data_IF_257194078344
#
_entry.id   IF_257194078344
#
_cell.length_a   1.000
_cell.length_b   1.000
_cell.length_c   1.000
_cell.angle_alpha   90.00
_cell.angle_beta   90.00
_cell.angle_gamma   90.00
#
_symmetry.space_group_name_H-M   'P 1'
#
loop_
_entity.id
_entity.type
_entity.pdbx_description
1 polymer ?
#
# COMPACT_ATOMS: atom_id res chain seq x y z
N UNK A 1 -4.21 -14.43 -7.16
CA UNK A 1 -5.24 -14.70 -6.82
C UNK A 1 -6.63 -15.68 -7.16
N UNK A 2 -6.18 -16.66 -8.49
CA UNK A 2 -6.10 -17.77 -8.84
C UNK A 2 -6.12 -18.75 -7.57
N UNK A 3 -5.25 -19.26 -6.97
CA UNK A 3 -4.59 -20.11 -5.82
C UNK A 3 -5.61 -20.01 -4.82
N UNK A 4 -5.95 -18.83 -4.52
CA UNK A 4 -6.65 -18.21 -2.79
C UNK A 4 -8.17 -19.30 -3.54
N UNK A 5 -8.42 -19.17 -4.36
CA UNK A 5 -9.92 -19.85 -4.84
C UNK A 5 -10.44 -21.10 -4.76
N UNK A 6 -8.89 -21.45 -4.89
CA UNK A 6 -9.48 -23.16 -4.96
C UNK A 6 -9.37 -23.60 -3.27
N UNK A 7 -8.77 -23.27 -2.52
CA UNK A 7 -8.24 -23.19 -1.06
C UNK A 7 -9.57 -22.50 -0.11
N UNK A 8 -10.46 -21.80 -0.64
CA UNK A 8 -11.53 -21.80 -0.07
C UNK A 8 -12.67 -22.23 -0.25
N UNK A 9 -12.75 -23.21 -1.40
CA UNK A 9 -13.91 -24.04 -1.21
C UNK A 9 -13.74 -25.16 -0.24
N UNK A 10 -12.70 -25.48 0.31
CA UNK A 10 -12.38 -26.25 1.28
C UNK A 10 -12.57 -26.28 2.75
N UNK A 11 -12.33 -24.74 3.06
CA UNK A 11 -12.22 -23.88 4.31
C UNK A 11 -13.58 -23.40 4.67
N UNK A 12 -15.01 -23.76 4.07
CA UNK A 12 -16.09 -23.52 4.30
C UNK A 12 -17.00 -24.52 4.88
N UNK A 13 -16.30 -25.76 4.95
CA UNK A 13 -16.77 -27.12 5.36
C UNK A 13 -16.80 -26.97 7.11
N UNK A 14 -17.62 -26.19 7.92
CA UNK A 14 -18.05 -26.16 9.08
C UNK A 14 -17.56 -27.47 9.88
N UNK A 15 -16.96 -27.20 10.69
CA UNK A 15 -16.96 -28.51 11.95
C UNK A 15 -17.55 -28.81 12.90
N UNK A 16 -18.79 -27.61 12.19
CA UNK A 16 -20.37 -28.32 13.11
C UNK A 16 -20.99 -29.24 12.24
N UNK A 17 -20.80 -30.26 12.95
CA UNK A 17 -21.98 -31.51 12.45
C UNK A 17 -23.56 -30.78 12.39
N UNK A 18 -23.40 -30.09 11.22
CA UNK A 18 -25.19 -29.46 10.76
C UNK A 18 -26.01 -30.99 10.34
N UNK A 19 -27.23 -30.62 10.42
CA UNK A 19 -27.98 -31.91 9.71
C UNK A 19 -28.15 -31.51 8.12
N UNK A 20 -27.53 -32.42 7.85
CA UNK A 20 -27.60 -31.85 5.91
C UNK A 20 -29.08 -31.77 5.56
N UNK A 21 -29.28 -30.97 4.53
CA UNK A 21 -30.80 -30.88 4.40
C UNK A 21 -30.75 -30.84 2.55
N UNK A 22 -31.79 -31.59 2.34
CA UNK A 22 -31.12 -31.60 0.53
C UNK A 22 -30.54 -32.94 -0.19
N UNK A 23 -30.47 -33.05 -1.32
CA UNK A 23 -29.56 -33.78 -1.82
C UNK A 23 -28.19 -33.19 -1.88
N UNK A 24 -27.41 -34.37 -1.63
CA UNK A 24 -25.99 -33.82 -1.52
C UNK A 24 -25.38 -34.86 -2.24
N UNK A 25 -24.23 -34.78 -3.10
CA UNK A 25 -23.51 -36.38 -3.16
C UNK A 25 -22.32 -36.43 -2.31
N UNK A 26 -22.17 -37.48 -1.67
CA UNK A 26 -21.15 -38.30 -0.71
C UNK A 26 -19.64 -38.25 -1.70
N UNK A 27 -18.77 -37.65 -1.15
CA UNK A 27 -17.40 -37.91 -1.74
C UNK A 27 -16.05 -38.80 -0.69
N UNK A 28 -15.34 -39.37 -1.09
CA UNK A 28 -14.08 -39.93 -0.30
C UNK A 28 -12.91 -39.26 -0.64
N UNK A 29 -12.03 -39.06 0.63
CA UNK A 29 -10.50 -38.70 0.47
C UNK A 29 -10.33 -39.33 -1.04
N UNK A 30 -9.36 -38.65 -1.58
CA UNK A 30 -8.90 -38.77 -2.70
C UNK A 30 -9.95 -38.47 -4.03
N UNK A 31 -10.83 -38.54 -3.66
CA UNK A 31 -11.76 -38.34 -5.33
C UNK A 31 -11.20 -36.64 -5.55
N UNK A 32 -11.72 -36.25 -6.95
CA UNK A 32 -11.87 -35.39 -7.71
C UNK A 32 -12.97 -34.36 -7.84
N UNK A 33 -12.24 -33.19 -7.27
CA UNK A 33 -14.25 -32.66 -7.15
C UNK A 33 -14.13 -31.12 -7.84
N UNK A 34 -15.13 -31.34 -9.25
CA UNK A 34 -15.01 -30.71 -10.15
C UNK A 34 -16.70 -29.91 -10.24
N UNK A 35 -16.51 -28.44 -10.01
CA UNK A 35 -17.58 -27.67 -9.93
C UNK A 35 -18.54 -27.25 -11.09
N UNK A 36 -19.40 -27.61 -11.37
CA UNK A 36 -20.05 -27.44 -12.74
C UNK A 36 -21.00 -25.88 -13.19
N UNK A 37 -20.36 -25.29 -11.99
CA UNK A 37 -20.92 -23.86 -11.40
C UNK A 37 -19.86 -23.03 -11.76
N UNK A 38 -20.27 -22.25 -12.85
CA UNK A 38 -19.03 -20.78 -13.23
C UNK A 38 -17.75 -21.13 -13.05
N UNK A 39 -17.68 -22.40 -14.62
CA UNK A 39 -16.67 -23.18 -14.81
C UNK A 39 -15.18 -22.13 -15.39
N UNK A 40 -15.87 -20.63 -15.61
CA UNK A 40 -14.21 -20.04 -15.68
C UNK A 40 -13.46 -19.51 -14.22
N UNK A 41 -14.24 -19.86 -13.19
CA UNK A 41 -13.37 -19.80 -11.97
C UNK A 41 -12.57 -20.81 -11.29
N UNK A 42 -12.50 -21.84 -12.57
CA UNK A 42 -11.46 -23.14 -12.36
C UNK A 42 -11.30 -23.67 -11.24
N UNK A 43 -12.91 -24.26 -10.77
CA UNK A 43 -12.76 -24.75 -9.14
C UNK A 43 -12.83 -26.29 -9.43
N UNK A 44 -11.63 -26.58 -9.32
CA UNK A 44 -10.95 -28.26 -9.11
C UNK A 44 -10.15 -28.50 -8.35
N UNK A 45 -10.28 -29.39 -7.45
CA UNK A 45 -9.27 -30.14 -6.38
C UNK A 45 -9.63 -31.41 -5.73
N UNK A 46 -8.99 -32.17 -5.16
CA UNK A 46 -8.50 -33.77 -4.47
C UNK A 46 -9.12 -33.26 -3.50
N UNK A 47 -10.16 -33.98 -2.97
CA UNK A 47 -10.67 -34.04 -1.63
C UNK A 47 -9.76 -34.47 -0.87
N UNK A 48 -9.18 -34.08 0.33
CA UNK A 48 -8.85 -34.05 1.71
C UNK A 48 -9.20 -35.01 2.69
N UNK A 49 -10.05 -35.68 2.77
CA UNK A 49 -11.16 -36.11 4.26
C UNK A 49 -12.21 -36.35 2.92
N UNK A 50 -13.11 -37.47 3.99
CA UNK A 50 -14.36 -37.71 3.13
C UNK A 50 -15.79 -36.34 3.90
N UNK A 51 -16.52 -36.76 2.98
CA UNK A 51 -17.58 -35.37 2.94
C UNK A 51 -19.02 -35.13 2.18
N UNK A 52 -19.65 -34.26 2.23
CA UNK A 52 -20.63 -34.29 1.41
C UNK A 52 -20.54 -32.56 0.18
N UNK A 53 -21.12 -33.05 -0.47
CA UNK A 53 -21.14 -31.72 -1.28
C UNK A 53 -22.41 -31.21 -2.12
N UNK A 54 -22.77 -30.41 -2.74
CA UNK A 54 -23.70 -29.91 -3.13
C UNK A 54 -23.83 -30.40 -4.74
N UNK A 55 -25.44 -30.66 -5.74
CA UNK A 55 -24.63 -30.73 -6.68
C UNK A 55 -24.40 -30.54 -7.51
N UNK A 56 -24.09 -28.91 -7.46
CA UNK A 56 -23.36 -28.19 -8.36
C UNK A 56 -21.71 -29.00 -8.04
N UNK A 57 -21.51 -29.91 -7.68
CA UNK A 57 -20.20 -30.17 -7.00
C UNK A 57 -19.98 -31.65 -8.21
N UNK A 58 -19.63 -32.02 -9.16
CA UNK A 58 -19.31 -33.54 -9.60
C UNK A 58 -18.02 -34.04 -8.78
N UNK A 59 -17.86 -35.19 -8.18
CA UNK A 59 -16.85 -36.02 -7.39
C UNK A 59 -17.15 -37.14 -8.27
N UNK A 60 -16.09 -37.53 -8.40
CA UNK A 60 -15.62 -39.11 -9.05
C UNK A 60 -14.11 -39.00 -8.57
N UNK A 61 -14.06 -40.88 -8.87
CA UNK A 61 -13.07 -41.62 -9.11
C UNK A 61 -12.38 -42.07 -10.30
N UNK A 62 -11.32 -42.06 -9.92
CA UNK A 62 -10.22 -42.45 -11.47
C UNK A 62 -9.80 -44.04 -10.73
N UNK A 63 -10.30 -45.47 -9.77
CA UNK A 63 -10.31 -46.11 -9.62
C UNK A 63 -8.48 -46.78 -9.60
N UNK A 64 -7.87 -45.70 -9.66
CA UNK A 64 -6.74 -46.09 -9.54
C UNK A 64 -6.35 -46.07 -11.11
N UNK A 65 -6.63 -46.24 -11.81
CA UNK A 65 -6.42 -46.36 -13.16
C UNK A 65 -5.73 -45.30 -14.04
N UNK A 66 -6.25 -44.18 -13.09
CA UNK A 66 -5.48 -42.85 -13.76
C UNK A 66 -4.99 -41.83 -12.55
N UNK A 67 -3.96 -40.96 -12.27
CA UNK A 67 -3.04 -40.11 -11.43
C UNK A 67 -4.53 -39.27 -11.04
N UNK A 68 -5.41 -38.97 -9.87
CA UNK A 68 -6.52 -37.89 -9.67
C UNK A 68 -5.58 -36.19 -9.58
N UNK A 69 -4.36 -36.74 -9.32
CA UNK A 69 -3.57 -35.72 -9.29
C UNK A 69 -3.66 -35.05 -11.07
N UNK A 70 -2.62 -36.10 -11.82
CA UNK A 70 -2.93 -35.31 -13.29
C UNK A 70 -4.38 -34.91 -13.96
N UNK A 71 -5.15 -35.79 -13.33
CA UNK A 71 -6.85 -35.31 -14.18
C UNK A 71 -6.96 -33.90 -13.70
N UNK A 72 -6.71 -33.52 -12.58
CA UNK A 72 -7.03 -32.57 -11.57
C UNK A 72 -6.47 -31.03 -12.41
N UNK A 73 -5.37 -31.67 -12.77
CA UNK A 73 -4.12 -30.31 -13.45
C UNK A 73 -5.03 -30.03 -15.07
N UNK A 74 -5.17 -31.45 -15.82
CA UNK A 74 -5.99 -31.52 -16.57
C UNK A 74 -6.99 -30.83 -16.86
N UNK A 75 -8.17 -30.98 -15.78
CA UNK A 75 -9.44 -30.30 -15.84
C UNK A 75 -9.38 -28.66 -15.49
N UNK A 76 -8.13 -28.17 -15.19
CA UNK A 76 -7.48 -26.98 -14.53
C UNK A 76 -6.83 -26.47 -16.02
N UNK A 77 -6.34 -27.00 -16.89
CA UNK A 77 -6.29 -26.75 -18.20
C UNK A 77 -6.71 -25.60 -18.86
N UNK A 78 -6.14 -24.63 -19.44
CA UNK A 78 -6.64 -23.68 -20.52
C UNK A 78 -7.75 -24.58 -21.78
N UNK A 79 -7.04 -25.63 -21.79
CA UNK A 79 -7.51 -26.66 -22.89
C UNK A 79 -8.84 -27.24 -22.47
N UNK A 80 -9.59 -27.89 -21.30
CA UNK A 80 -10.24 -28.44 -20.62
C UNK A 80 -11.30 -26.76 -20.12
N UNK A 81 -10.90 -26.07 -20.04
CA UNK A 81 -11.48 -24.64 -19.41
C UNK A 81 -12.26 -24.08 -20.95
N UNK A 82 -11.53 -24.24 -21.68
CA UNK A 82 -12.57 -23.61 -23.14
C UNK A 82 -13.29 -24.43 -24.05
N UNK A 83 -12.97 -25.81 -23.62
CA UNK A 83 -14.42 -26.71 -23.58
C UNK A 83 -15.84 -26.42 -23.00
N UNK A 84 -14.95 -26.31 -21.46
CA UNK A 84 -16.12 -26.21 -20.45
C UNK A 84 -17.63 -24.48 -20.78
N UNK A 85 -16.30 -23.83 -21.56
CA UNK A 85 -17.16 -22.38 -21.91
C UNK A 85 -17.98 -22.45 -23.08
N UNK A 86 -17.63 -23.48 -23.95
CA UNK A 86 -18.37 -23.31 -25.44
C UNK A 86 -19.25 -24.22 -25.21
N UNK A 87 -19.41 -25.14 -24.56
CA UNK A 87 -20.55 -26.42 -24.17
C UNK A 87 -21.61 -25.55 -22.85
N UNK A 88 -20.64 -24.83 -21.97
CA UNK A 88 -21.67 -24.40 -20.53
C UNK A 88 -22.74 -23.25 -21.24
N UNK A 89 -23.97 -23.64 -20.47
CA UNK A 89 -24.80 -22.63 -20.90
C UNK A 89 -25.57 -22.03 -19.51
N UNK A 90 -26.32 -20.48 -19.83
CA UNK A 90 -26.64 -19.72 -18.76
C UNK A 90 -25.64 -18.12 -18.91
N UNK A 91 -26.32 -17.57 -18.84
CA UNK A 91 -26.10 -16.02 -19.16
C UNK A 91 -25.19 -15.25 -17.71
N UNK A 92 -25.42 -14.88 -16.55
CA UNK A 92 -25.49 -14.70 -15.25
C UNK A 92 -24.71 -15.74 -14.48
N UNK A 93 -24.62 -16.88 -14.36
CA UNK A 93 -24.44 -18.07 -13.84
C UNK A 93 -23.72 -19.39 -14.85
N UNK A 94 -23.06 -19.30 -15.93
CA UNK A 94 -23.25 -20.21 -16.89
C UNK A 94 -22.47 -21.71 -15.74
N UNK A 95 -23.56 -22.78 -16.38
CA UNK A 95 -23.34 -23.90 -15.78
C UNK A 95 -22.73 -24.88 -16.49
N UNK A 96 -21.96 -26.22 -16.34
CA UNK A 96 -21.90 -27.29 -17.50
C UNK A 96 -22.53 -28.33 -16.95
N UNK A 97 -23.80 -28.91 -17.90
CA UNK A 97 -24.52 -30.33 -17.28
C UNK A 97 -23.26 -31.54 -16.99
N UNK A 98 -23.95 -32.39 -16.53
CA UNK A 98 -23.05 -33.58 -16.06
C UNK A 98 -22.65 -34.02 -17.25
N UNK A 99 -23.70 -34.57 -18.48
CA UNK A 99 -23.34 -35.15 -19.63
C UNK A 99 -22.61 -34.71 -20.64
N UNK A 100 -22.64 -33.37 -20.38
CA UNK A 100 -21.21 -32.16 -21.46
C UNK A 100 -19.88 -32.44 -20.60
N UNK A 101 -20.28 -32.31 -19.17
CA UNK A 101 -19.37 -32.84 -18.57
C UNK A 101 -18.13 -34.18 -18.53
N UNK A 102 -19.08 -35.12 -18.50
CA UNK A 102 -18.50 -36.51 -18.82
C UNK A 102 -18.31 -36.98 -20.76
N UNK A 103 -18.61 -36.13 -21.61
CA UNK A 103 -18.01 -36.02 -22.88
C UNK A 103 -16.73 -34.98 -23.37
N UNK A 104 -16.60 -34.79 -22.04
CA UNK A 104 -15.01 -33.88 -22.55
C UNK A 104 -13.69 -34.94 -22.72
N UNK A 105 -13.39 -34.52 -24.00
CA UNK A 105 -12.21 -35.37 -23.98
C UNK A 105 -11.06 -34.97 -23.21
N UNK A 106 -10.14 -36.40 -22.76
CA UNK A 106 -8.66 -35.82 -22.18
C UNK A 106 -8.06 -36.40 -22.59
N UNK A 107 -6.83 -35.70 -22.32
CA UNK A 107 -4.93 -36.30 -23.04
C UNK A 107 -5.12 -37.52 -21.98
N UNK A 108 -4.41 -38.67 -22.34
CA UNK A 108 -4.58 -39.89 -21.15
C UNK A 108 -3.16 -40.59 -21.96
N UNK A 109 -2.10 -39.99 -21.77
CA UNK A 109 -0.95 -40.42 -21.44
C UNK A 109 -0.70 -41.85 -20.15
N UNK A 110 0.59 -43.04 -20.87
CA UNK A 110 0.45 -44.22 -19.85
C UNK A 110 0.58 -43.60 -17.93
N UNK A 111 0.18 -44.29 -17.32
CA UNK A 111 0.01 -43.93 -15.91
C UNK A 111 1.16 -43.31 -15.25
N UNK A 112 2.24 -43.86 -15.74
CA UNK A 112 4.04 -43.83 -14.95
C UNK A 112 4.22 -42.17 -15.91
N UNK A 113 3.77 -41.96 -17.04
CA UNK A 113 4.25 -40.59 -17.33
C UNK A 113 2.83 -39.38 -16.64
N UNK A 114 2.12 -39.66 -16.59
CA UNK A 114 1.28 -39.41 -15.88
C UNK A 114 2.11 -38.72 -14.82
N UNK A 115 2.67 -39.83 -13.53
CA UNK A 115 3.42 -39.09 -12.39
C UNK A 115 4.66 -38.32 -12.78
N UNK A 116 5.09 -38.62 -13.86
CA UNK A 116 6.19 -37.68 -14.36
C UNK A 116 5.71 -36.01 -14.72
N UNK A 117 4.73 -36.39 -15.47
CA UNK A 117 4.10 -34.92 -15.90
C UNK A 117 3.54 -34.17 -14.42
N UNK A 118 2.89 -34.66 -13.47
CA UNK A 118 2.55 -34.03 -12.10
C UNK A 118 3.78 -33.55 -11.26
N UNK A 119 4.62 -34.29 -11.17
CA UNK A 119 6.19 -34.53 -10.45
C UNK A 119 6.49 -32.76 -11.24
N UNK A 120 6.88 -32.89 -12.35
CA UNK A 120 7.34 -31.52 -13.50
C UNK A 120 6.56 -30.25 -12.64
N UNK A 121 5.49 -30.44 -13.30
CA UNK A 121 4.22 -29.59 -12.60
C UNK A 121 4.22 -28.89 -11.38
N UNK A 122 4.34 -29.89 -10.28
CA UNK A 122 4.86 -29.87 -9.08
C UNK A 122 6.50 -28.93 -8.77
N UNK A 123 7.49 -29.40 -9.31
CA UNK A 123 8.46 -28.77 -9.64
C UNK A 123 8.43 -27.17 -9.89
N UNK A 124 7.72 -27.13 -10.79
CA UNK A 124 7.32 -25.88 -11.58
C UNK A 124 6.74 -24.82 -10.50
N UNK A 125 5.50 -25.46 -9.76
CA UNK A 125 4.62 -24.28 -8.90
C UNK A 125 5.33 -23.82 -8.07
N UNK A 126 6.63 -25.16 -7.31
CA UNK A 126 7.60 -24.62 -6.41
C UNK A 126 8.47 -23.67 -6.57
N UNK A 127 9.26 -23.53 -7.57
CA UNK A 127 10.19 -22.23 -8.64
C UNK A 127 9.13 -21.13 -8.50
N UNK A 128 8.03 -21.13 -8.94
CA UNK A 128 6.95 -19.89 -9.34
C UNK A 128 7.02 -19.51 -7.48
N UNK A 129 6.19 -20.57 -6.71
CA UNK A 129 6.51 -19.72 -5.50
C UNK A 129 7.35 -19.31 -5.00
N UNK A 130 8.80 -19.54 -4.73
CA UNK A 130 10.01 -19.32 -4.14
C UNK A 130 10.94 -17.94 -4.72
N UNK A 131 10.34 -18.29 -6.21
CA UNK A 131 10.26 -16.55 -7.44
C UNK A 131 9.30 -15.36 -6.47
N UNK A 132 8.07 -16.14 -6.12
CA UNK A 132 6.98 -14.94 -5.63
C UNK A 132 7.23 -14.01 -4.74
N UNK A 133 7.94 -15.35 -3.61
CA UNK A 133 8.24 -15.08 -2.30
C UNK A 133 9.59 -14.35 -2.01
N UNK A 134 10.85 -14.46 -3.27
CA UNK A 134 11.84 -13.71 -3.01
C UNK A 134 11.26 -12.08 -3.44
N UNK A 135 10.41 -12.30 -4.42
CA UNK A 135 10.19 -10.82 -5.09
C UNK A 135 9.73 -9.88 -3.77
N UNK A 136 8.71 -10.66 -2.99
CA UNK A 136 8.23 -10.03 -1.80
C UNK A 136 9.15 -9.79 -0.50
N UNK A 137 10.15 -10.35 -0.20
CA UNK A 137 10.99 -10.21 0.28
C UNK A 137 11.84 -8.95 0.15
N UNK A 138 12.56 -8.89 -1.61
CA UNK A 138 13.58 -7.71 -1.69
C UNK A 138 12.07 -6.41 -1.45
N UNK A 139 10.76 -6.31 -2.17
CA UNK A 139 10.12 -5.14 -1.35
C UNK A 139 10.18 -5.18 -0.17
N UNK A 140 10.42 -5.83 0.17
CA UNK A 140 10.17 -5.09 2.14
C UNK A 140 11.99 -4.97 2.61
N UNK A 141 12.71 -5.09 1.88
CA UNK A 141 14.68 -4.69 1.78
C UNK A 141 14.30 -3.49 1.41
N UNK A 142 13.52 -3.08 0.45
CA UNK A 142 13.79 -1.52 -0.11
C UNK A 142 12.98 -0.94 0.74
N UNK A 143 12.03 -1.24 0.97
CA UNK A 143 11.03 -0.49 1.88
C UNK A 143 12.14 0.04 3.65
N UNK A 144 13.26 -0.93 4.14
CA UNK A 144 13.69 -1.13 5.16
C UNK A 144 15.27 -0.34 4.57
N UNK A 145 15.14 0.04 2.92
CA UNK A 145 16.93 0.33 2.62
C UNK A 145 16.52 2.15 2.87
N UNK A 146 14.92 2.26 2.54
CA UNK A 146 14.57 3.94 1.91
C UNK A 146 14.16 4.24 3.43
N UNK A 147 13.88 3.87 4.65
CA UNK A 147 13.79 3.78 5.59
C UNK A 147 14.88 4.08 6.51
N UNK A 148 15.60 3.83 5.97
CA UNK A 148 17.59 3.11 6.45
C UNK A 148 18.11 4.86 5.79
N UNK A 149 17.88 5.15 4.99
CA UNK A 149 18.43 6.45 4.26
C UNK A 149 17.92 7.55 4.72
N UNK A 150 16.79 7.42 5.16
CA UNK A 150 15.89 8.91 6.05
C UNK A 150 16.34 8.82 7.39
N UNK A 151 17.00 7.80 8.21
CA UNK A 151 17.38 7.66 9.44
C UNK A 151 19.23 8.40 8.93
N UNK A 152 19.99 7.97 8.13
CA UNK A 152 20.84 8.94 7.82
C UNK A 152 20.83 10.11 7.75
N UNK A 153 20.08 10.34 7.08
CA UNK A 153 19.68 11.97 6.29
C UNK A 153 19.52 12.57 7.72
N UNK A 154 18.16 12.17 8.69
CA UNK A 154 18.04 13.21 9.87
C UNK A 154 19.17 13.08 10.91
N UNK A 155 20.16 11.79 11.07
CA UNK A 155 21.42 12.39 11.78
C UNK A 155 22.62 12.82 11.45
N UNK A 156 22.75 13.24 10.09
CA UNK A 156 23.85 13.82 9.06
C UNK A 156 24.98 13.05 9.11
N UNK A 157 24.43 11.84 8.54
CA UNK A 157 25.45 10.78 8.76
C UNK A 157 25.03 10.42 6.45
N UNK A 158 24.01 10.85 6.28
CA UNK A 158 24.31 10.48 4.89
C UNK A 158 24.94 11.15 3.57
N UNK A 159 25.25 12.30 4.15
CA UNK A 159 25.87 13.25 3.29
C UNK A 159 27.52 13.49 3.78
N UNK A 160 29.01 13.71 3.15
CA UNK A 160 29.93 14.15 4.47
C UNK A 160 29.46 15.71 4.61
N UNK A 161 29.93 16.18 5.70
CA UNK A 161 29.69 17.32 6.17
C UNK A 161 31.29 18.54 5.74
N UNK A 162 30.76 19.56 5.47
CA UNK A 162 31.42 20.50 4.76
C UNK A 162 31.60 21.62 5.62
N UNK A 163 33.08 21.83 6.12
CA UNK A 163 33.35 22.98 7.28
C UNK A 163 33.20 24.14 6.27
N UNK A 164 33.30 24.22 5.81
CA UNK A 164 32.94 26.20 5.19
C UNK A 164 31.13 26.44 4.90
N UNK A 165 30.23 25.43 5.06
CA UNK A 165 28.55 25.72 5.03
C UNK A 165 28.37 26.93 6.32
N UNK A 166 27.72 27.74 6.25
CA UNK A 166 27.38 28.49 7.20
C UNK A 166 26.43 27.52 8.14
N UNK A 167 26.90 27.77 9.48
CA UNK A 167 26.10 27.08 10.51
C UNK A 167 24.21 27.17 10.68
N UNK A 168 23.81 25.98 10.57
CA UNK A 168 22.21 26.17 10.70
C UNK A 168 21.19 27.13 11.71
N UNK A 169 22.27 27.65 12.81
CA UNK A 169 22.15 28.27 13.93
C UNK A 169 21.90 29.93 12.94
N UNK A 170 22.71 30.34 12.16
CA UNK A 170 22.77 31.62 11.72
C UNK A 170 21.55 31.93 10.80
N UNK A 171 21.24 30.80 9.67
CA UNK A 171 19.89 30.74 9.01
C UNK A 171 19.06 30.92 9.85
N UNK A 172 18.75 29.90 10.95
CA UNK A 172 17.37 30.31 11.93
C UNK A 172 17.24 31.22 12.61
N UNK A 173 18.54 31.88 13.03
CA UNK A 173 18.25 33.22 13.51
C UNK A 173 17.86 34.54 12.69
N UNK A 174 18.39 34.38 11.53
CA UNK A 174 17.78 34.97 10.32
C UNK A 174 16.65 35.30 10.06
N UNK A 175 16.06 33.91 9.83
CA UNK A 175 14.74 33.85 9.87
C UNK A 175 13.34 34.14 10.82
N UNK A 176 13.88 33.97 12.00
CA UNK A 176 13.34 34.09 13.26
C UNK A 176 14.19 34.63 14.45
N UNK A 177 14.46 36.32 14.80
CA UNK A 177 15.92 36.51 15.61
C UNK A 177 15.52 35.53 17.24
N UNK A 178 14.53 35.22 17.42
CA UNK A 178 13.79 34.98 18.99
C UNK A 178 13.48 33.54 18.99
N UNK A 179 14.04 32.81 17.81
CA UNK A 179 14.13 31.28 17.79
C UNK A 179 14.93 30.40 18.61
N UNK A 180 14.11 29.70 19.20
CA UNK A 180 14.45 28.68 20.69
C UNK A 180 15.41 27.51 20.00
N UNK A 181 16.50 27.59 20.46
CA UNK A 181 17.45 26.69 19.89
C UNK A 181 17.13 25.09 20.77
N UNK A 182 16.69 24.34 20.82
CA UNK A 182 17.22 23.15 21.43
C UNK A 182 18.80 22.84 21.61
N UNK A 183 19.58 23.05 22.76
CA UNK A 183 20.52 22.19 23.10
C UNK A 183 20.52 20.93 23.48
N UNK A 184 19.45 20.60 24.45
CA UNK A 184 19.97 19.42 24.82
C UNK A 184 18.64 18.54 24.64
N UNK A 185 18.17 17.63 23.29
CA UNK A 185 17.29 16.48 23.94
C UNK A 185 17.68 14.97 23.53
N UNK A 186 17.24 14.01 24.41
CA UNK A 186 17.91 13.39 24.92
C UNK A 186 17.23 12.39 23.00
N UNK A 187 16.40 13.09 22.27
CA UNK A 187 16.32 12.24 21.07
C UNK A 187 17.64 12.19 19.87
N UNK A 188 18.21 13.04 19.99
CA UNK A 188 19.15 13.49 19.02
C UNK A 188 20.65 12.79 19.45
N UNK A 189 21.13 12.05 19.36
CA UNK A 189 22.26 11.70 20.13
C UNK A 189 23.52 12.47 19.51
N UNK A 190 24.35 13.92 19.63
CA UNK A 190 25.43 14.30 18.58
C UNK A 190 25.17 14.18 17.50
N UNK A 191 24.33 15.66 16.95
CA UNK A 191 24.74 15.71 15.97
C UNK A 191 25.63 16.71 15.12
N UNK A 192 25.95 16.34 13.67
CA UNK A 192 26.65 17.10 13.32
C UNK A 192 27.57 18.99 13.73
N UNK A 193 28.51 19.00 13.95
CA UNK A 193 28.69 20.17 13.98
C UNK A 193 28.09 21.21 13.54
N UNK A 194 27.42 22.30 13.33
CA UNK A 194 26.57 23.32 12.57
C UNK A 194 25.22 22.79 12.33
N UNK A 195 25.14 22.22 12.82
CA UNK A 195 23.48 21.89 13.01
C UNK A 195 23.15 22.16 14.05
N UNK A 196 21.24 22.32 14.12
CA UNK A 196 20.51 22.57 15.55
C UNK A 196 19.55 22.20 15.31
N UNK A 197 18.99 22.39 16.13
CA UNK A 197 17.60 21.53 16.41
C UNK A 197 16.47 22.92 16.89
N UNK A 198 15.53 22.84 16.39
CA UNK A 198 14.43 23.31 16.48
C UNK A 198 12.85 23.05 16.27
N UNK A 199 11.96 23.75 16.58
CA UNK A 199 10.78 23.53 16.31
C UNK A 199 10.21 23.88 14.85
N UNK A 200 9.23 23.62 14.38
CA UNK A 200 8.77 23.33 13.08
C UNK A 200 8.15 24.87 13.03
N UNK A 201 7.53 25.38 13.76
CA UNK A 201 7.24 26.62 13.70
C UNK A 201 8.00 28.13 13.29
N UNK A 202 9.07 27.62 13.70
CA UNK A 202 10.51 28.14 14.02
C UNK A 202 10.46 28.69 12.30
N UNK A 203 10.89 27.41 11.48
CA UNK A 203 11.43 27.31 10.36
C UNK A 203 9.98 27.45 9.14
N UNK A 204 8.52 27.43 9.85
CA UNK A 204 7.60 27.02 8.70
C UNK A 204 6.06 27.92 9.48
N UNK A 205 5.52 28.48 8.73
CA UNK A 205 3.97 28.81 9.02
C UNK A 205 3.17 27.88 8.44
N UNK A 206 2.10 27.39 9.39
CA UNK A 206 1.18 25.84 9.53
C UNK A 206 -0.19 26.89 9.71
N UNK A 207 -1.38 26.27 8.71
CA UNK A 207 -2.58 26.89 8.85
C UNK A 207 -3.89 25.29 8.43
N UNK A 208 -4.68 25.13 9.20
CA UNK A 208 -5.18 24.39 8.99
C UNK A 208 -6.25 24.59 8.08
N UNK A 209 -6.96 23.38 7.21
CA UNK A 209 -7.49 23.60 5.92
C UNK A 209 -9.28 24.33 6.77
N UNK A 210 -9.38 24.42 5.31
CA UNK A 210 -11.23 25.08 5.37
C UNK A 210 -12.07 23.75 6.46
N UNK A 211 -13.16 24.17 7.12
CA UNK A 211 -13.77 23.49 7.57
C UNK A 211 -15.03 23.27 6.81
N UNK A 212 -15.55 22.46 6.52
CA UNK A 212 -16.94 22.29 5.81
C UNK A 212 -17.80 22.03 6.69
N UNK A 213 -18.65 23.49 6.14
CA UNK A 213 -20.09 23.03 6.84
C UNK A 213 -21.31 23.50 5.50
N UNK A 214 -21.82 22.09 5.18
CA UNK A 214 -22.90 22.47 3.93
C UNK A 214 -24.00 22.98 3.93
N UNK A 215 -24.09 23.48 5.51
CA UNK A 215 -25.98 24.70 5.43
C UNK A 215 -25.15 25.60 5.25
N UNK A 216 -23.73 26.20 5.75
CA UNK A 216 -23.25 27.42 5.83
C UNK A 216 -22.27 27.77 4.42
N UNK A 217 -21.82 27.10 4.17
CA UNK A 217 -20.84 27.12 2.81
C UNK A 217 -21.55 27.99 1.61
N UNK A 218 -20.73 28.72 1.28
CA UNK A 218 -21.54 29.72 0.24
C UNK A 218 -20.09 30.42 -0.62
N UNK A 219 -20.58 31.15 -1.64
CA UNK A 219 -20.02 31.09 -2.63
C UNK A 219 -19.61 30.22 -4.37
N UNK A 220 -18.25 30.65 -4.84
CA UNK A 220 -17.52 29.23 -5.97
C UNK A 220 -17.47 28.29 -5.32
N UNK A 221 -17.53 26.75 -6.45
CA UNK A 221 -17.37 25.78 -6.69
C UNK A 221 -15.60 25.60 -6.70
N UNK A 222 -15.34 25.40 -5.98
CA UNK A 222 -13.81 25.24 -6.25
C UNK A 222 -13.62 23.93 -5.93
N UNK A 223 -12.47 23.12 -6.67
CA UNK A 223 -11.87 22.39 -6.49
C UNK A 223 -10.39 21.71 -4.80
N UNK A 224 -10.42 20.84 -4.01
CA UNK A 224 -9.98 20.33 -3.10
C UNK A 224 -9.52 19.79 -2.70
N UNK A 225 -8.01 19.46 -1.90
CA UNK A 225 -7.61 18.36 -1.65
C UNK A 225 -8.15 17.91 -0.19
N UNK A 226 -8.36 16.86 -0.04
CA UNK A 226 -8.50 16.39 1.50
C UNK A 226 -7.56 15.27 2.00
N UNK A 227 -7.83 14.47 2.98
CA UNK A 227 -6.72 13.50 3.85
C UNK A 227 -6.70 12.35 2.64
N UNK A 228 -7.60 11.78 2.21
CA UNK A 228 -7.71 10.78 0.69
C UNK A 228 -6.57 11.24 -0.23
N UNK A 229 -6.88 12.33 -0.29
CA UNK A 229 -5.78 12.82 -1.47
C UNK A 229 -4.37 12.46 -1.27
N UNK A 230 -4.09 12.81 0.03
CA UNK A 230 -2.38 13.38 0.44
C UNK A 230 -2.10 11.82 0.69
N UNK A 231 -0.72 11.40 0.02
CA UNK A 231 -0.03 9.97 0.24
C UNK A 231 1.34 10.42 0.70
N UNK A 232 1.91 9.60 1.01
CA UNK A 232 3.58 9.54 1.45
C UNK A 232 3.89 9.84 0.12
N UNK A 233 4.31 11.31 -0.26
CA UNK A 233 5.02 11.86 -1.19
C UNK A 233 4.51 12.15 -2.34
N UNK A 234 3.01 12.07 -2.68
CA UNK A 234 2.58 11.99 -3.78
C UNK A 234 0.91 12.37 -3.60
N UNK A 235 -0.17 12.92 -4.35
CA UNK A 235 -1.39 13.44 -4.83
C UNK A 235 -2.01 12.01 -5.49
N UNK A 236 -2.90 11.61 -4.85
CA UNK A 236 -3.98 10.35 -5.66
C UNK A 236 -5.10 11.05 -5.38
N UNK A 237 -5.94 11.77 -6.85
CA UNK A 237 -6.66 12.45 -7.52
C UNK A 237 -7.97 11.39 -8.07
N UNK A 238 -7.71 9.95 -7.96
CA UNK A 238 -8.97 8.91 -8.19
C UNK A 238 -10.15 9.63 -7.51
N UNK A 239 -10.10 10.24 -6.78
CA UNK A 239 -11.33 11.02 -6.35
C UNK A 239 -11.00 12.36 -6.15
N UNK A 240 -11.93 13.46 -7.34
CA UNK A 240 -11.57 14.92 -6.88
C UNK A 240 -12.87 15.28 -6.39
N UNK A 241 -12.97 16.15 -5.21
CA UNK A 241 -13.87 16.59 -4.53
C UNK A 241 -13.73 18.01 -4.83
N UNK A 242 -15.16 19.06 -4.50
CA UNK A 242 -15.21 20.26 -4.76
C UNK A 242 -16.00 20.89 -3.43
N UNK A 243 -15.82 21.67 -3.37
CA UNK A 243 -16.56 22.70 -2.00
C UNK A 243 -16.99 24.13 -2.28
N UNK A 244 -17.74 24.79 -1.53
CA UNK A 244 -18.31 25.99 -1.82
C UNK A 244 -17.21 27.50 -0.69
N UNK A 245 -16.55 28.25 -1.76
CA UNK A 245 -15.81 29.33 -0.94
C UNK A 245 -16.12 30.58 -1.25
N UNK A 246 -15.95 30.90 -0.38
CA UNK A 246 -15.93 32.88 -0.46
C UNK A 246 -14.86 33.26 -1.10
N UNK A 247 -15.02 34.14 -1.82
CA UNK A 247 -13.49 34.62 -2.36
C UNK A 247 -12.94 35.23 -1.51
N UNK A 248 -13.19 35.99 -0.53
CA UNK A 248 -12.44 36.13 0.86
C UNK A 248 -11.87 35.37 1.35
N UNK A 249 -12.04 33.91 1.04
CA UNK A 249 -11.19 33.03 1.52
C UNK A 249 -10.14 31.94 0.91
N UNK A 250 -10.22 32.99 -0.85
CA UNK A 250 -9.31 32.05 -1.43
C UNK A 250 -7.91 32.04 -1.23
N UNK A 251 -7.26 32.97 -0.88
CA UNK A 251 -5.75 33.43 -0.52
C UNK A 251 -5.30 32.67 0.49
N UNK A 252 -6.32 32.77 1.50
CA UNK A 252 -6.26 32.00 2.97
C UNK A 252 -6.42 30.41 3.04
N UNK A 253 -7.02 29.74 1.94
CA UNK A 253 -6.83 28.18 1.61
C UNK A 253 -6.66 27.66 0.30
N UNK A 254 -5.89 28.99 -0.98
CA UNK A 254 -5.23 28.30 -1.34
C UNK A 254 -3.73 27.38 -1.23
N UNK A 255 -4.08 26.60 -2.30
CA UNK A 255 -2.57 25.98 -1.84
C UNK A 255 -1.83 26.53 -3.26
N UNK A 256 -0.16 26.61 -2.84
CA UNK A 256 0.52 27.36 -3.68
C UNK A 256 2.06 26.50 -3.80
N UNK A 257 2.73 26.50 -5.44
CA UNK A 257 3.71 25.72 -5.54
C UNK A 257 4.93 25.65 -4.32
N UNK A 258 5.38 24.44 -3.47
CA UNK A 258 6.10 24.31 -2.35
C UNK A 258 5.77 24.44 -1.39
N UNK A 259 3.87 24.22 -1.42
CA UNK A 259 3.39 24.04 0.00
C UNK A 259 3.15 22.15 0.14
N UNK A 260 3.40 22.08 1.72
CA UNK A 260 3.56 20.84 1.93
C UNK A 260 2.33 20.23 2.45
N UNK A 261 1.38 19.51 2.33
CA UNK A 261 0.29 19.40 2.73
C UNK A 261 0.65 17.65 3.69
N UNK A 262 -0.22 18.28 5.28
CA UNK A 262 0.36 17.10 6.12
C UNK A 262 -1.21 16.70 6.54
N UNK A 263 -1.24 15.76 6.74
CA UNK A 263 -2.65 14.74 7.66
C UNK A 263 -2.72 14.94 8.72
N UNK A 264 -3.99 15.86 9.36
CA UNK A 264 -3.94 16.21 10.31
C UNK A 264 -4.59 14.45 11.41
N UNK A 265 -5.68 13.82 10.34
CA UNK A 265 -6.56 12.66 10.87
C UNK A 265 -6.33 11.41 9.90
N UNK A 266 -7.18 10.22 10.45
CA UNK A 266 -6.41 9.35 9.45
C UNK A 266 -5.10 8.80 9.60
N UNK A 267 -4.94 8.30 8.32
CA UNK A 267 -3.61 8.10 8.51
C UNK A 267 -2.59 9.16 8.75
N UNK A 268 -2.38 9.94 9.95
CA UNK A 268 -1.61 10.93 10.24
C UNK A 268 -0.07 11.03 10.06
N UNK A 269 -0.04 12.17 9.59
CA UNK A 269 1.32 12.47 9.30
C UNK A 269 1.76 12.30 8.03
N UNK A 270 0.87 11.50 7.03
CA UNK A 270 0.84 11.48 5.84
C UNK A 270 1.30 12.73 5.35
N UNK A 271 2.31 13.37 4.28
CA UNK A 271 1.81 14.22 3.61
C UNK A 271 2.91 14.30 2.16
N UNK A 272 2.87 15.71 1.81
CA UNK A 272 3.13 15.56 0.26
C UNK A 272 3.21 17.18 -0.45
N UNK A 273 4.68 17.55 -1.49
CA UNK A 273 4.65 18.89 -1.43
C UNK A 273 3.61 19.21 -2.94
N UNK A 274 3.15 20.29 -3.06
CA UNK A 274 2.29 20.54 -3.86
C UNK A 274 3.14 21.27 -5.12
N UNK A 275 3.32 20.36 -6.29
CA UNK A 275 4.18 20.80 -7.42
C UNK A 275 3.95 21.62 -8.64
N UNK A 276 2.67 21.66 -8.56
CA UNK A 276 2.16 22.33 -9.27
C UNK A 276 1.59 23.60 -9.83
N UNK A 277 1.41 24.80 -10.84
CA UNK A 277 0.59 25.66 -10.67
C UNK A 277 -1.04 25.83 -10.65
N UNK A 278 -1.35 24.38 -10.58
CA UNK A 278 -3.06 24.21 -10.92
C UNK A 278 -3.33 24.89 -9.57
N UNK A 279 -4.96 25.69 -9.93
CA UNK A 279 -5.75 26.37 -8.81
C UNK A 279 -6.33 25.07 -8.09
N UNK A 280 -5.95 24.71 -6.75
CA UNK A 280 -6.47 23.95 -5.56
C UNK A 280 -6.73 25.19 -4.26
N UNK A 281 -7.21 23.97 -3.64
CA UNK A 281 -7.36 24.25 -2.15
C UNK A 281 -7.64 23.49 -1.52
N UNK A 282 -7.74 23.49 0.15
CA UNK A 282 -7.25 22.51 0.90
C UNK A 282 -8.48 22.53 2.10
N UNK A 283 -8.75 21.50 2.35
CA UNK A 283 -10.02 20.78 3.42
C UNK A 283 -9.11 20.92 5.02
N UNK A 284 -9.85 20.68 6.30
CA UNK A 284 -9.76 19.89 7.16
C UNK A 284 -10.14 18.24 7.36
N UNK A 285 -9.49 17.46 7.71
CA UNK A 285 -7.72 17.54 8.51
C UNK A 285 -6.68 17.54 7.32
N UNK A 286 -6.38 18.72 7.30
CA UNK A 286 -4.89 18.67 6.08
C UNK A 286 -4.33 20.45 7.34
N UNK A 287 -3.19 20.25 7.29
CA UNK A 287 -2.29 21.41 7.61
C UNK A 287 -2.00 21.11 6.00
N UNK A 288 -1.60 22.83 6.25
CA UNK A 288 -0.79 23.42 5.16
C UNK A 288 0.52 23.98 5.62
N UNK A 289 1.23 23.67 5.03
CA UNK A 289 2.67 23.86 5.90
C UNK A 289 3.78 24.92 4.47
N UNK A 290 3.87 26.01 5.18
CA UNK A 290 4.99 26.98 3.87
C UNK A 290 6.36 27.04 4.23
N UNK A 291 7.47 26.77 3.89
CA UNK A 291 8.62 26.88 4.62
C UNK A 291 9.36 28.16 4.33
N UNK A 292 9.38 28.75 5.34
CA UNK A 292 10.66 30.31 5.58
C UNK A 292 11.57 30.06 4.02
N UNK A 293 12.10 31.56 4.13
CA UNK A 293 13.37 31.61 3.12
C UNK A 293 14.71 30.54 3.63
N UNK A 294 15.35 29.66 2.93
CA UNK A 294 16.35 29.12 2.94
C UNK A 294 16.14 27.40 3.83
N UNK A 295 14.82 27.27 3.65
CA UNK A 295 14.31 25.64 4.56
C UNK A 295 14.23 25.40 3.30
N UNK A 296 14.26 23.81 3.38
CA UNK A 296 13.90 23.08 1.65
C UNK A 296 12.93 21.90 2.15
N UNK A 297 11.59 22.45 1.26
CA UNK A 297 10.45 21.92 1.75
C UNK A 297 10.75 20.35 1.79
N UNK A 298 11.38 19.82 0.89
CA UNK A 298 11.99 18.53 0.56
C UNK A 298 12.83 17.90 1.58
N UNK A 299 13.71 18.98 2.47
CA UNK A 299 14.29 18.27 3.89
C UNK A 299 13.12 17.91 4.30
N UNK A 300 12.27 18.88 4.94
CA UNK A 300 11.16 18.90 5.58
C UNK A 300 10.68 17.57 5.60
N UNK A 301 9.91 17.44 4.48
CA UNK A 301 8.83 16.45 3.89
C UNK A 301 9.58 15.30 4.17
N UNK A 302 10.83 14.85 3.81
CA UNK A 302 11.79 14.01 4.73
C UNK A 302 12.11 13.77 5.39
N UNK A 303 11.66 14.79 6.50
CA UNK A 303 11.79 14.47 8.27
C UNK A 303 10.93 14.30 8.61
N UNK A 304 9.42 14.76 8.12
CA UNK A 304 7.99 13.94 8.46
C UNK A 304 7.89 12.67 8.23
N UNK A 305 8.89 12.21 6.97
CA UNK A 305 8.52 10.10 6.62
C UNK A 305 9.06 9.59 7.83
N UNK A 306 10.76 10.32 7.66
CA UNK A 306 11.43 9.47 8.77
C UNK A 306 10.25 9.44 10.02
N UNK A 307 10.29 10.58 10.79
CA UNK A 307 8.88 10.81 12.14
C UNK A 307 8.19 9.35 12.00
N UNK A 308 7.01 9.90 10.76
CA UNK A 308 6.11 9.11 10.66
C UNK A 308 6.26 7.48 10.59
N UNK A 309 7.40 6.84 9.78
CA UNK A 309 7.47 5.30 9.34
C UNK A 309 8.43 5.14 11.09
N UNK A 310 9.20 5.73 11.97
CA UNK A 310 9.55 5.38 12.98
C UNK A 310 8.71 5.94 14.06
N UNK A 311 7.06 5.79 13.92
CA UNK A 311 6.48 5.87 15.17
C UNK A 311 6.19 6.89 15.40
N UNK A 312 7.09 8.34 15.47
CA UNK A 312 7.42 9.47 16.18
C UNK A 312 6.01 10.12 15.90
N UNK A 313 5.62 10.48 14.77
CA UNK A 313 4.56 11.26 14.56
C UNK A 313 2.91 10.56 15.98
N UNK A 314 3.31 9.16 15.60
CA UNK A 314 1.87 8.01 16.13
C UNK A 314 1.88 8.24 17.48
N UNK A 315 3.24 8.70 18.39
CA UNK A 315 3.63 8.60 19.50
C UNK A 315 2.89 9.60 20.39
N UNK A 316 3.50 11.36 18.94
CA UNK A 316 2.72 13.04 19.36
C UNK A 316 1.00 12.73 19.56
N UNK A 317 0.71 11.70 19.12
CA UNK A 317 -0.97 12.39 18.58
C UNK A 317 -1.64 11.27 20.16
N UNK A 318 -2.95 12.19 20.29
CA UNK A 318 -3.85 12.45 21.35
C UNK A 318 -5.13 11.20 20.50
N UNK A 319 -5.68 10.21 21.43
CA UNK A 319 -7.08 9.82 20.94
C UNK A 319 -6.61 8.30 20.87
N UNK A 320 -7.57 7.70 21.44
CA UNK A 320 -7.09 6.08 21.26
C UNK A 320 -7.81 5.37 19.89
N UNK A 321 -8.74 5.53 20.19
CA UNK A 321 -10.01 5.09 18.78
C UNK A 321 -9.67 6.04 17.21
N UNK A 322 -9.55 7.17 17.29
CA UNK A 322 -8.88 8.41 15.80
C UNK A 322 -7.52 9.42 16.60
N UNK A 323 -6.62 9.05 15.63
CA UNK A 323 -5.59 9.47 16.00
C UNK A 323 -5.81 11.41 15.19
N UNK A 324 -4.99 12.26 16.08
CA UNK A 324 -4.97 13.52 15.37
C UNK A 324 -3.99 14.25 15.82
N UNK A 325 -2.89 14.36 14.71
CA UNK A 325 -1.92 15.30 14.81
C UNK A 325 -2.22 17.02 14.70
N UNK A 326 -2.57 17.46 15.79
CA UNK A 326 -2.88 18.66 16.00
C UNK A 326 -2.37 19.86 15.55
N UNK A 327 -2.53 21.15 15.12
CA UNK A 327 -1.82 22.18 14.63
C UNK A 327 -0.25 22.33 15.92
N UNK A 328 -1.10 22.65 17.47
CA UNK A 328 -0.28 22.63 18.31
C UNK A 328 0.60 21.33 18.84
N UNK A 329 0.74 20.43 18.30
CA UNK A 329 1.59 19.10 18.48
C UNK A 329 2.54 19.26 17.71
N UNK A 330 1.77 19.35 16.09
CA UNK A 330 2.51 19.31 15.04
C UNK A 330 4.27 20.85 15.42
N UNK A 331 3.23 21.91 15.30
CA UNK A 331 4.20 23.27 15.26
C UNK A 331 5.58 23.19 17.02
N UNK A 332 5.11 21.91 17.77
CA UNK A 332 6.42 21.56 18.50
C UNK A 332 7.30 20.38 18.42
N UNK A 333 6.80 19.85 16.75
CA UNK A 333 7.92 18.83 16.52
C UNK A 333 9.20 19.34 16.60
N UNK A 334 9.99 18.72 17.24
CA UNK A 334 11.68 18.86 16.93
C UNK A 334 12.35 18.46 15.50
N UNK A 335 12.58 19.54 15.25
CA UNK A 335 13.23 19.36 13.32
C UNK A 335 15.08 19.33 13.45
N UNK A 336 16.13 18.51 13.37
CA UNK A 336 17.60 18.71 13.12
C UNK A 336 17.74 19.53 11.96
N UNK A 337 17.86 20.52 12.37
CA UNK A 337 18.06 21.59 11.10
C UNK A 337 19.64 21.42 10.64
N UNK A 338 20.25 20.68 9.35
CA UNK A 338 21.49 20.96 8.70
C UNK A 338 21.55 22.67 8.75
N UNK A 339 22.77 22.99 7.63
CA UNK A 339 23.06 24.08 6.98
C UNK A 339 22.46 23.99 5.83
N UNK A 340 21.90 25.05 5.19
CA UNK A 340 21.03 25.29 3.85
C UNK A 340 21.88 24.56 2.67
N UNK A 341 23.13 24.50 2.62
CA UNK A 341 23.71 23.84 1.30
C UNK A 341 23.82 22.26 1.85
N UNK A 342 23.38 21.88 3.12
CA UNK A 342 23.52 20.66 3.08
C UNK A 342 22.45 20.21 3.42
N UNK A 343 21.30 20.81 2.84
CA UNK A 343 19.96 19.92 3.36
C UNK A 343 19.93 20.05 1.53
N UNK A 344 20.33 20.89 0.83
CA UNK A 344 20.36 20.61 -0.78
C UNK A 344 20.86 19.20 -0.62
N UNK A 345 22.31 19.04 -0.34
CA UNK A 345 23.01 17.87 -0.67
C UNK A 345 22.20 16.48 -0.19
N UNK A 346 21.80 16.72 1.18
CA UNK A 346 20.79 15.80 1.76
C UNK A 346 19.89 15.45 0.72
N UNK A 347 19.11 16.13 0.34
CA UNK A 347 17.92 15.82 -0.72
C UNK A 347 17.98 15.66 -1.87
N UNK A 348 19.18 15.84 -2.44
CA UNK A 348 19.76 15.33 -3.88
C UNK A 348 20.19 13.85 -3.61
N UNK A 349 20.78 13.79 -2.39
CA UNK A 349 21.26 11.99 -1.87
C UNK A 349 20.20 11.25 -2.03
N UNK A 350 18.87 11.54 -1.46
CA UNK A 350 18.11 10.99 -0.84
C UNK A 350 17.02 10.27 -2.18
N UNK A 351 16.80 11.55 -2.74
CA UNK A 351 16.20 11.62 -4.12
C UNK A 351 17.06 10.28 -5.36
N UNK A 352 18.40 10.45 -5.27
CA UNK A 352 19.57 9.55 -6.35
C UNK A 352 19.19 7.92 -5.94
N UNK A 353 19.41 7.70 -4.16
CA UNK A 353 19.31 6.83 -3.46
C UNK A 353 17.47 5.82 -3.89
N UNK A 354 16.69 6.80 -3.67
CA UNK A 354 14.95 6.14 -3.84
C UNK A 354 14.84 6.10 -5.25
N UNK A 355 15.23 6.64 -5.93
CA UNK A 355 15.39 6.31 -7.78
C UNK A 355 15.42 5.35 -7.76
N UNK A 356 17.19 5.18 -7.64
CA UNK A 356 17.57 3.33 -7.62
C UNK A 356 16.80 2.04 -7.26
N UNK A 357 16.04 2.73 -5.90
CA UNK A 357 15.55 1.59 -5.59
C UNK A 357 13.94 1.52 -6.22
N UNK A 358 13.52 2.49 -6.81
CA UNK A 358 12.36 2.74 -7.49
C UNK A 358 12.38 1.82 -8.72
N UNK A 359 13.68 2.16 -9.40
CA UNK A 359 13.90 1.24 -10.76
C UNK A 359 14.29 -0.16 -10.77
N UNK A 360 14.65 -0.76 -9.42
CA UNK A 360 14.24 -1.88 -8.77
C UNK A 360 13.32 -2.39 -8.63
N UNK A 361 12.56 -1.94 -8.08
CA UNK A 361 10.94 -2.45 -7.89
C UNK A 361 10.17 -2.37 -8.85
N UNK A 362 10.05 -1.53 -10.12
CA UNK A 362 9.90 -1.20 -11.27
C UNK A 362 10.18 -2.89 -12.26
N UNK A 363 11.48 -3.28 -12.00
CA UNK A 363 11.79 -4.74 -12.78
C UNK A 363 11.34 -5.89 -11.76
N UNK A 364 10.92 -5.78 -10.65
CA UNK A 364 10.26 -7.04 -9.99
C UNK A 364 9.06 -7.39 -10.75
#
# INVERSE_FOLDING_TARGET
KRKKNSEKLIQKLSKNKREIKGTRHKFYKGNVLYSKLRTYLNKVLIASEDGYCTTEIMPFDTYGILSNEYICHVLRSSYFLDYTLQCGYGVKMPRLSTTDACNGVIPLPPLHEQYRIVKEIKRWFTLISMIEKEKDNLRETIKQAKAKVLDLAIHGKLVPQNPNDKPAVELLKRINPKAEIISDNGHYQKLPVGWCVCHINEISESLLGKILDRTKDCGEFKRYVCAVNVQLGYFDFTTQKRFRIEAKDFERYAVKKGDLLICEGGDVGRCAIWDTDTEMYYQNALHRVRCKFGISEKYLQYSLWHFKLNGVIDSLCKGVTIKHFTQSTMNKLEIPLPPFAEQQRIVAKIEELFHQFDMIEESL
#
